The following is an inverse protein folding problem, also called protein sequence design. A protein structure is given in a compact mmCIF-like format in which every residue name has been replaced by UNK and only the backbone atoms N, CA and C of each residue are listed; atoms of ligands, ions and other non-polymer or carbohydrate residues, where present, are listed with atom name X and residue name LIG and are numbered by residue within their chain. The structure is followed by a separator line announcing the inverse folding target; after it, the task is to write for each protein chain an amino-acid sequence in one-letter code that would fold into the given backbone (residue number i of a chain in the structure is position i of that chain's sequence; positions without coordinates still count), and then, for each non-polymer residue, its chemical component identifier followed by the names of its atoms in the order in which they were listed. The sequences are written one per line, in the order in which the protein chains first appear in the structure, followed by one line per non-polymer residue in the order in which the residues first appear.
data_IF_463868802589
#
_entry.id   IF_463868802589
#
_cell.length_a   1.000
_cell.length_b   1.000
_cell.length_c   1.000
_cell.angle_alpha   90.00
_cell.angle_beta   90.00
_cell.angle_gamma   90.00
#
_symmetry.space_group_name_H-M   'P 1'
#
loop_
_entity.id
_entity.type
_entity.pdbx_description
1 polymer ?
#
# COMPACT_ATOMS: atom_id res chain seq x y z
N UNK A 1 -0.01 15.77 34.67
CA UNK A 1 -0.89 16.13 34.10
C UNK A 1 -0.75 14.27 32.83
N UNK A 2 -1.13 13.71 33.49
CA UNK A 2 -1.42 12.73 32.71
C UNK A 2 -2.32 13.14 31.38
N UNK A 3 -1.14 13.19 29.99
CA UNK A 3 -2.08 13.31 29.06
C UNK A 3 -2.55 12.21 28.36
N UNK A 4 -3.89 11.45 28.32
CA UNK A 4 -4.69 10.69 28.08
C UNK A 4 -4.98 10.70 26.72
N UNK A 5 -4.10 10.19 26.24
CA UNK A 5 -4.01 9.91 24.64
C UNK A 5 -5.25 10.28 23.84
N UNK A 6 -6.16 10.68 23.22
CA UNK A 6 -7.29 11.06 22.54
C UNK A 6 -7.76 10.04 21.97
N UNK A 7 -8.81 9.31 22.48
CA UNK A 7 -9.22 7.65 21.82
C UNK A 7 -9.28 7.97 20.13
N UNK A 8 -8.92 7.08 19.89
CA UNK A 8 -9.66 7.19 17.65
C UNK A 8 -9.78 5.85 17.92
N UNK A 9 -10.94 5.83 17.02
CA UNK A 9 -12.10 4.59 17.14
C UNK A 9 -11.25 3.69 16.27
N UNK A 10 -10.08 4.22 15.26
CA UNK A 10 -9.61 2.99 14.21
C UNK A 10 -8.10 2.70 14.31
N UNK A 11 -8.00 2.66 15.56
CA UNK A 11 -6.69 2.34 15.94
C UNK A 11 -5.97 1.32 15.06
N UNK A 12 -6.75 0.31 14.23
CA UNK A 12 -6.19 -0.54 13.90
C UNK A 12 -5.53 -0.52 12.39
N UNK A 13 -7.37 0.26 11.74
CA UNK A 13 -6.67 1.01 10.29
C UNK A 13 -5.60 1.78 10.33
N UNK A 14 -5.58 2.14 11.45
CA UNK A 14 -4.60 3.51 11.30
C UNK A 14 -3.08 2.90 11.46
N UNK A 15 -2.66 2.32 12.13
CA UNK A 15 -1.79 1.46 12.42
C UNK A 15 -1.25 0.86 10.92
N UNK A 16 -2.11 0.30 10.49
CA UNK A 16 -2.12 -0.32 9.02
C UNK A 16 -1.90 0.89 7.62
N UNK A 17 -2.37 2.13 8.56
CA UNK A 17 -2.04 3.04 7.23
C UNK A 17 -0.44 3.64 7.47
N UNK A 18 -0.12 3.37 9.17
CA UNK A 18 1.30 3.91 9.04
C UNK A 18 2.48 2.92 8.49
N UNK A 19 2.15 1.29 8.98
CA UNK A 19 2.65 0.30 8.23
C UNK A 19 3.12 0.77 6.37
N UNK A 20 1.75 0.92 5.87
CA UNK A 20 1.56 1.23 4.42
C UNK A 20 3.02 2.42 3.87
N UNK A 21 2.54 3.53 4.86
CA UNK A 21 3.42 4.81 4.57
C UNK A 21 5.07 4.70 5.20
N UNK A 22 4.87 3.74 6.29
CA UNK A 22 6.55 3.25 6.35
C UNK A 22 7.07 2.38 5.63
N UNK A 23 6.27 1.43 4.88
CA UNK A 23 6.79 0.99 3.72
C UNK A 23 7.05 1.84 2.35
N UNK A 24 6.35 2.97 2.23
CA UNK A 24 6.58 3.35 0.86
C UNK A 24 7.55 4.61 1.29
N UNK A 25 7.84 4.70 2.22
CA UNK A 25 8.93 5.68 3.51
C UNK A 25 10.19 4.36 2.46
N UNK A 26 10.50 3.50 3.04
CA UNK A 26 11.68 2.44 2.41
C UNK A 26 11.99 2.49 0.97
N UNK A 27 10.58 1.91 0.33
CA UNK A 27 10.73 2.02 -1.14
C UNK A 27 11.04 3.44 -2.43
N UNK A 28 10.77 4.50 -1.36
CA UNK A 28 11.49 5.74 -1.44
C UNK A 28 13.15 6.11 -1.21
N UNK A 29 13.08 5.69 -0.08
CA UNK A 29 14.95 5.68 0.49
C UNK A 29 15.74 4.76 -0.69
N UNK A 30 14.94 3.66 -1.32
CA UNK A 30 15.91 2.68 -1.75
C UNK A 30 15.75 3.26 -3.29
N UNK A 31 14.86 3.85 -3.88
CA UNK A 31 15.04 4.60 -4.87
C UNK A 31 16.39 5.59 -4.74
N UNK A 32 16.37 6.31 -3.85
CA UNK A 32 17.32 7.35 -3.72
C UNK A 32 18.96 6.61 -3.42
N UNK A 33 18.62 5.36 -2.94
CA UNK A 33 19.90 4.90 -2.64
C UNK A 33 20.44 4.45 -4.27
N UNK A 34 20.04 3.54 -4.58
CA UNK A 34 19.88 3.40 -6.37
C UNK A 34 20.20 4.28 -7.52
N UNK A 35 19.89 5.51 -6.92
CA UNK A 35 20.55 6.60 -8.46
C UNK A 35 21.61 6.97 -7.68
N UNK A 36 21.78 7.42 -6.47
CA UNK A 36 22.98 7.02 -5.92
C UNK A 36 23.88 5.54 -6.68
N UNK A 37 23.62 4.84 -6.45
CA UNK A 37 24.69 3.33 -6.96
C UNK A 37 24.97 3.75 -8.73
N UNK A 38 23.97 4.09 -9.01
CA UNK A 38 23.98 3.65 -10.15
C UNK A 38 24.42 5.60 -11.41
N UNK A 39 24.48 6.20 -10.59
CA UNK A 39 24.86 7.80 -11.01
C UNK A 39 23.33 8.10 -12.21
N UNK A 40 22.11 8.02 -11.82
CA UNK A 40 21.22 8.34 -12.40
C UNK A 40 20.60 9.67 -11.66
N UNK A 41 21.15 10.52 -11.76
CA UNK A 41 20.62 12.33 -11.38
C UNK A 41 18.99 12.43 -11.73
N UNK A 42 18.66 13.28 -10.73
CA UNK A 42 16.72 13.75 -11.29
C UNK A 42 17.30 14.88 -12.19
N UNK A 43 16.44 15.07 -13.27
CA UNK A 43 15.09 14.31 -13.27
C UNK A 43 14.90 12.69 -14.32
N UNK A 44 16.27 12.26 -14.39
CA UNK A 44 16.38 11.25 -14.83
C UNK A 44 15.49 10.15 -14.61
N UNK A 45 14.54 9.49 -15.13
CA UNK A 45 13.75 8.05 -15.13
C UNK A 45 13.81 6.91 -15.43
N UNK A 46 15.09 6.52 -16.06
CA UNK A 46 15.49 5.87 -16.65
C UNK A 46 17.01 5.14 -16.48
N UNK A 47 17.55 4.63 -16.24
CA UNK A 47 18.75 3.88 -16.59
C UNK A 47 19.01 2.41 -16.08
N UNK A 48 19.66 1.52 -16.01
CA UNK A 48 20.31 0.31 -15.94
C UNK A 48 18.86 -0.54 -15.29
N UNK A 49 18.71 -1.82 -15.64
CA UNK A 49 17.34 -2.32 -15.16
C UNK A 49 17.25 -2.92 -13.76
N UNK A 50 18.41 -2.98 -12.82
CA UNK A 50 18.56 -2.54 -11.46
C UNK A 50 17.74 -1.32 -10.76
N UNK A 51 18.10 -0.24 -11.28
CA UNK A 51 17.72 1.09 -11.17
C UNK A 51 16.03 1.29 -11.26
N UNK A 52 16.20 1.28 -13.02
CA UNK A 52 14.35 1.33 -13.93
C UNK A 52 13.72 -0.04 -12.28
N UNK A 53 13.94 -1.37 -12.01
CA UNK A 53 13.13 -2.19 -11.45
C UNK A 53 13.18 -1.78 -10.05
N UNK A 54 13.77 -0.66 -8.55
CA UNK A 54 13.57 -0.22 -7.92
C UNK A 54 12.98 0.74 -7.91
N UNK A 55 12.66 1.86 -9.28
CA UNK A 55 11.61 3.07 -9.53
C UNK A 55 10.75 2.69 -9.59
N UNK A 56 10.32 1.16 -10.42
CA UNK A 56 9.06 0.88 -10.62
C UNK A 56 8.28 -0.01 -9.34
N UNK A 57 9.47 -0.46 -8.65
CA UNK A 57 8.50 -0.66 -7.14
C UNK A 57 8.01 0.53 -7.00
N UNK A 58 9.00 1.27 -5.97
CA UNK A 58 8.44 2.54 -5.82
C UNK A 58 6.92 3.29 -6.58
N UNK A 59 6.97 3.60 -8.02
CA UNK A 59 6.09 4.70 -8.60
C UNK A 59 4.57 3.25 -8.33
N UNK A 60 5.08 1.94 -8.85
CA UNK A 60 3.81 1.45 -8.68
C UNK A 60 3.05 1.46 -7.30
N UNK A 61 3.75 1.08 -6.11
CA UNK A 61 3.22 1.50 -5.55
C UNK A 61 2.53 2.99 -4.83
N UNK A 62 2.83 3.53 -5.33
CA UNK A 62 2.34 4.85 -4.84
C UNK A 62 0.86 5.00 -6.16
N UNK A 63 0.68 4.83 -7.09
CA UNK A 63 -0.11 4.44 -7.90
C UNK A 63 -1.30 3.42 -7.01
N UNK A 64 -0.92 2.51 -6.51
CA UNK A 64 -1.89 1.85 -5.50
C UNK A 64 -1.98 2.05 -4.53
N UNK A 65 -1.51 3.04 -3.51
CA UNK A 65 -1.96 3.42 -2.60
C UNK A 65 -3.00 4.48 -2.43
N UNK A 66 -3.32 5.30 -3.65
CA UNK A 66 -3.73 6.21 -4.14
C UNK A 66 -5.25 5.44 -4.05
N UNK A 67 -5.25 4.29 -4.73
CA UNK A 67 -6.55 3.17 -4.86
C UNK A 67 -7.18 2.33 -3.37
N UNK A 68 -6.25 1.94 -2.65
CA UNK A 68 -5.92 0.80 -1.59
C UNK A 68 -6.40 2.47 -0.30
N UNK A 69 -5.80 3.42 0.00
CA UNK A 69 -6.28 4.13 1.31
C UNK A 69 -7.66 4.55 1.12
N UNK A 70 -8.15 4.96 0.36
CA UNK A 70 -9.76 5.42 0.26
C UNK A 70 -11.11 4.35 0.31
N UNK A 71 -10.37 2.90 -0.19
CA UNK A 71 -11.34 1.70 0.37
C UNK A 71 -11.13 1.32 1.39
N UNK A 72 -9.90 1.26 2.04
CA UNK A 72 -9.62 0.86 3.22
C UNK A 72 -10.07 1.64 4.36
N UNK A 73 -9.98 3.36 4.56
CA UNK A 73 -11.22 3.91 5.24
C UNK A 73 -12.06 3.95 5.15
N UNK A 74 -13.20 3.64 4.00
CA UNK A 74 -14.18 3.30 3.86
C UNK A 74 -14.85 2.35 4.57
N UNK A 75 -14.50 1.16 4.34
CA UNK A 75 -14.67 -0.19 5.18
C UNK A 75 -14.38 0.21 6.33
N UNK A 76 -13.26 0.61 7.26
CA UNK A 76 -12.71 0.72 8.26
C UNK A 76 -14.35 1.93 9.39
N UNK A 77 -14.85 3.08 8.06
CA UNK A 77 -15.81 3.74 8.77
C UNK A 77 -17.12 3.33 8.81
N UNK A 78 -17.41 2.62 7.76
CA UNK A 78 -18.51 2.25 7.24
C UNK A 78 -19.12 1.01 7.80
N UNK A 79 -18.23 0.00 8.08
CA UNK A 79 -18.25 -1.33 8.12
C UNK A 79 -17.73 -1.51 9.29
N UNK A 80 -16.25 -1.85 9.59
CA UNK A 80 -15.81 -2.36 10.75
C UNK A 80 -14.04 -2.07 10.40
N UNK A 81 -13.27 -1.33 11.47
CA UNK A 81 -12.29 -1.08 11.94
C UNK A 81 -10.97 -2.45 11.70
N UNK A 82 -11.48 -3.57 12.40
CA UNK A 82 -10.69 -4.99 12.33
C UNK A 82 -11.00 -5.94 10.68
N UNK A 83 -11.97 -5.68 10.38
CA UNK A 83 -12.03 -6.11 9.02
C UNK A 83 -10.70 -4.92 8.06
N UNK A 84 -11.33 -3.76 7.84
CA UNK A 84 -10.13 -3.04 7.01
C UNK A 84 -9.10 -3.05 7.74
N UNK A 85 -8.59 -3.22 8.79
CA UNK A 85 -6.97 -3.43 8.80
C UNK A 85 -6.61 -5.02 8.69
N UNK A 86 -7.30 -6.04 8.90
CA UNK A 86 -7.12 -7.18 8.28
C UNK A 86 -6.51 -7.31 7.26
N UNK A 87 -7.71 -6.94 6.14
CA UNK A 87 -7.53 -6.63 4.98
C UNK A 87 -6.50 -6.02 4.55
N UNK A 88 -6.52 -4.66 5.02
CA UNK A 88 -5.01 -4.13 4.57
C UNK A 88 -3.83 -4.54 5.20
N UNK A 89 -3.83 -5.26 6.18
CA UNK A 89 -2.51 -5.74 6.30
C UNK A 89 -2.01 -6.57 5.20
N UNK A 90 -2.57 -7.60 5.17
CA UNK A 90 -2.68 -8.80 3.73
C UNK A 90 -1.95 -7.59 2.56
N UNK A 91 -2.90 -6.77 2.21
CA UNK A 91 -2.23 -5.69 1.27
C UNK A 91 -0.88 -5.31 1.17
N UNK A 92 -0.29 -5.03 2.74
CA UNK A 92 0.80 -4.05 2.64
C UNK A 92 2.05 -5.48 2.54
N UNK A 93 1.50 -6.64 3.11
CA UNK A 93 2.28 -8.19 3.21
C UNK A 93 3.10 -8.25 1.55
N UNK A 94 1.47 -8.42 0.40
CA UNK A 94 1.16 -8.52 -0.74
C UNK A 94 2.47 -7.88 -1.52
N UNK A 95 2.16 -5.84 -0.71
CA UNK A 95 2.95 -4.98 -1.91
C UNK A 95 4.42 -5.56 -1.35
N UNK A 96 4.97 -5.89 -0.23
CA UNK A 96 6.10 -5.88 0.27
C UNK A 96 6.85 -7.70 -0.66
N UNK A 97 5.77 -8.68 -0.85
CA UNK A 97 6.24 -9.87 -1.75
C UNK A 97 6.53 -9.49 -2.95
N UNK A 98 5.62 -8.65 -3.56
CA UNK A 98 5.57 -7.91 -5.02
C UNK A 98 7.14 -7.01 -5.22
N UNK A 99 7.38 -6.09 -4.09
CA UNK A 99 8.77 -5.26 -4.63
C UNK A 99 9.87 -6.76 -4.55
N UNK A 100 9.97 -7.75 -3.87
CA UNK A 100 10.54 -8.56 -3.56
C UNK A 100 11.11 -9.61 -4.90
N UNK A 101 9.83 -9.67 -5.62
CA UNK A 101 9.48 -10.57 -6.96
C UNK A 101 10.17 -9.73 -7.91
N UNK A 102 9.83 -8.62 -7.85
CA UNK A 102 10.50 -7.42 -8.67
C UNK A 102 11.74 -7.18 -8.69
N UNK A 103 12.41 -7.15 -7.83
CA UNK A 103 13.91 -6.79 -7.47
C UNK A 103 14.51 -7.59 -7.97
N UNK A 104 13.83 -8.95 -7.52
CA UNK A 104 15.07 -10.38 -7.86
C UNK A 104 14.75 -10.73 -9.63
N UNK A 105 13.92 -10.39 -10.33
CA UNK A 105 14.03 -10.24 -11.83
C UNK A 105 13.25 -11.71 -12.13
N UNK A 106 12.84 -12.40 -11.59
CA UNK A 106 13.02 -13.50 -12.24
C UNK A 106 11.19 -13.39 -12.51
N UNK A 107 10.52 -12.76 -12.80
CA UNK A 107 9.17 -12.66 -13.15
C UNK A 107 8.37 -13.23 -12.21
N UNK A 108 8.74 -13.23 -10.67
CA UNK A 108 8.17 -13.61 -9.33
C UNK A 108 7.10 -12.71 -9.07
N UNK A 109 7.08 -11.53 -9.77
CA UNK A 109 6.35 -10.12 -9.27
C UNK A 109 4.79 -10.47 -8.97
N UNK A 110 4.09 -11.50 -9.92
CA UNK A 110 2.72 -11.46 -10.40
C UNK A 110 1.99 -12.13 -9.21
N UNK A 111 2.20 -12.85 -8.27
CA UNK A 111 1.43 -13.10 -7.06
C UNK A 111 0.99 -12.49 -6.34
N UNK A 112 2.14 -11.45 -5.94
CA UNK A 112 2.15 -10.49 -4.92
C UNK A 112 0.71 -9.06 -5.45
N UNK A 113 1.21 -9.31 -6.78
CA UNK A 113 0.41 -8.02 -7.04
C UNK A 113 -1.31 -8.33 -7.86
N UNK A 114 -0.99 -9.90 -7.70
CA UNK A 114 -2.40 -10.29 -8.28
C UNK A 114 -2.92 -10.25 -6.72
N UNK A 115 -2.45 -10.49 -5.36
CA UNK A 115 -3.10 -10.02 -3.79
C UNK A 115 -3.87 -9.00 -4.03
N UNK A 116 -2.38 -7.98 -4.30
CA UNK A 116 -3.22 -6.79 -4.07
C UNK A 116 -4.11 -5.77 -5.07
N UNK A 117 -4.27 -6.88 -6.30
CA UNK A 117 -5.58 -6.32 -7.08
C UNK A 117 -6.76 -7.07 -6.37
N UNK A 118 -6.67 -8.39 -5.50
CA UNK A 118 -7.97 -8.99 -5.66
C UNK A 118 -8.40 -8.07 -3.94
N UNK A 119 -7.10 -7.81 -3.00
CA UNK A 119 -8.04 -7.54 -1.91
C UNK A 119 -8.46 -5.52 -2.05
N UNK A 120 -7.75 -5.42 -2.74
CA UNK A 120 -8.23 -3.72 -3.14
C UNK A 120 -9.39 -3.89 -3.94
N UNK A 121 -9.90 -4.62 -4.99
CA UNK A 121 -11.13 -5.31 -5.18
C UNK A 121 -12.26 -5.48 -4.24
N UNK A 122 -12.06 -6.40 -2.87
CA UNK A 122 -12.85 -7.01 -1.91
C UNK A 122 -13.12 -5.64 -1.41
N UNK A 123 -11.94 -4.92 -0.31
CA UNK A 123 -12.65 -3.53 -0.05
C UNK A 123 -13.52 -2.33 -0.65
N UNK A 124 -13.03 -2.23 -1.50
CA UNK A 124 -13.82 -1.51 -2.83
C UNK A 124 -15.69 -1.91 -2.82
N UNK A 125 -15.67 -3.41 -2.95
CA UNK A 125 -16.74 -4.12 -3.15
C UNK A 125 -17.38 -3.87 -1.79
N UNK A 126 -16.82 -4.14 -0.68
CA UNK A 126 -17.68 -4.33 1.15
C UNK A 126 -17.83 -2.52 1.17
N UNK A 127 -16.98 -1.90 1.00
CA UNK A 127 -17.30 -0.29 0.98
C UNK A 127 -18.42 0.29 0.45
N UNK A 128 -18.53 -0.34 -0.94
CA UNK A 128 -20.12 0.18 -2.10
C UNK A 128 -21.07 -0.40 -1.59
N UNK A 129 -21.15 -1.91 -0.77
CA UNK A 129 -21.97 -2.64 -0.37
C UNK A 129 -22.20 -1.71 1.24
N UNK A 130 -21.61 -1.34 1.76
CA UNK A 130 -21.93 -1.01 2.94
C UNK A 130 -22.60 0.12 3.06
N UNK A 131 -22.26 1.27 1.94
CA UNK A 131 -22.72 2.58 1.69
C UNK A 131 -24.05 2.73 1.55
N UNK A 132 -24.02 1.50 0.03
CA UNK A 132 -25.81 1.31 -0.51
C UNK A 132 -26.48 0.59 0.46
N UNK A 133 -26.47 -0.02 1.12
CA UNK A 133 -27.27 -0.60 2.59
C UNK A 133 -27.94 0.87 3.05
N UNK A 134 -26.94 1.50 3.52
CA UNK A 134 -27.28 2.92 4.59
C UNK A 134 -28.51 3.70 3.88
N UNK A 135 -27.71 3.80 2.09
CA UNK A 135 -29.27 4.92 1.12
C UNK A 135 -29.95 4.14 0.97
N UNK A 136 -30.02 2.82 0.53
CA UNK A 136 -31.54 1.97 0.37
C UNK A 136 -32.41 1.39 1.85
N UNK A 137 -31.74 1.65 2.97
CA UNK A 137 -32.55 1.36 3.93
C UNK A 137 -32.97 2.24 4.91
#
# INVERSE_FOLDING_TARGET
MEQTLATFPYAYTGLVTLAAVLMKFVFAWNVGQARRKHGVAPPLTHGPDEFNRVLRVQSNTTEQMIIFLPVLWLVAVVNSDTVAASLGLVWVLARIWYAFGYLAGDGKRMPGFLINIVVSSILFVYAAWGLLAQVMG
#
